data_IF_346488846485
#
_entry.id   IF_346488846485
#
_cell.length_a   1.000
_cell.length_b   1.000
_cell.length_c   1.000
_cell.angle_alpha   90.00
_cell.angle_beta   90.00
_cell.angle_gamma   90.00
#
_symmetry.space_group_name_H-M   'P 1'
#
loop_
_entity.id
_entity.type
_entity.pdbx_description
1 polymer ?
#
# COMPACT_ATOMS: atom_id res chain seq x y z
N UNK A 1 -5.34 -3.36 -25.63
CA UNK A 1 -4.48 -3.27 -24.40
C UNK A 1 -3.93 -2.25 -23.89
N UNK A 2 -3.81 -1.15 -22.93
CA UNK A 2 -2.53 -0.53 -22.72
C UNK A 2 -1.09 -0.80 -22.92
N UNK A 3 -0.56 -0.01 -23.26
CA UNK A 3 0.71 -0.45 -23.32
C UNK A 3 1.82 -0.34 -22.10
N UNK A 4 2.26 -1.51 -21.54
CA UNK A 4 2.89 -2.30 -20.89
C UNK A 4 4.26 -1.26 -20.60
N UNK A 5 4.39 0.01 -20.71
CA UNK A 5 5.59 0.48 -20.59
C UNK A 5 5.55 1.40 -19.39
N UNK A 6 4.68 1.37 -18.66
CA UNK A 6 4.61 1.95 -17.12
C UNK A 6 3.91 1.31 -16.22
N UNK A 7 4.25 -0.12 -15.83
CA UNK A 7 3.98 -0.38 -15.01
C UNK A 7 4.74 0.39 -13.81
N UNK A 8 3.80 0.79 -12.55
CA UNK A 8 4.34 2.19 -11.34
C UNK A 8 6.12 0.94 -11.19
N UNK A 9 7.08 1.36 -11.44
CA UNK A 9 8.14 0.54 -10.59
C UNK A 9 8.56 1.14 -9.54
N UNK A 10 8.07 0.63 -8.01
CA UNK A 10 8.32 1.09 -6.88
C UNK A 10 10.18 0.66 -6.53
N UNK A 11 10.78 1.62 -6.03
CA UNK A 11 12.13 1.68 -5.89
C UNK A 11 12.25 1.73 -4.39
N UNK A 12 12.56 0.75 -3.95
CA UNK A 12 12.58 0.51 -2.13
C UNK A 12 14.09 1.03 -1.66
N UNK A 13 14.12 1.50 -0.58
CA UNK A 13 15.26 1.36 0.03
C UNK A 13 15.54 0.02 0.51
N UNK A 14 16.81 0.43 1.01
CA UNK A 14 17.83 -1.26 1.37
C UNK A 14 17.01 -1.34 2.84
N UNK A 15 16.29 -2.39 3.23
CA UNK A 15 15.97 -3.02 3.98
C UNK A 15 17.00 -2.62 5.19
N UNK A 16 16.71 -2.81 7.05
CA UNK A 16 17.43 -2.72 7.79
C UNK A 16 18.23 -4.73 7.29
N UNK A 17 19.52 -4.63 8.07
CA UNK A 17 20.35 -5.77 7.77
C UNK A 17 20.07 -7.18 7.76
N UNK A 18 19.32 -7.16 9.02
CA UNK A 18 18.11 -8.75 9.48
C UNK A 18 17.14 -9.12 8.11
N UNK A 19 16.03 -8.25 8.37
CA UNK A 19 15.26 -8.22 7.28
C UNK A 19 15.75 -8.77 6.01
N UNK A 20 16.94 -8.04 5.52
CA UNK A 20 17.64 -8.55 3.97
C UNK A 20 18.17 -9.66 4.28
N UNK A 21 18.74 -9.96 5.31
CA UNK A 21 19.16 -11.68 5.43
C UNK A 21 18.36 -12.57 5.54
N UNK A 22 16.33 -12.43 6.20
CA UNK A 22 15.76 -12.98 5.77
C UNK A 22 15.11 -13.22 4.56
N UNK A 23 14.98 -12.20 4.63
CA UNK A 23 14.70 -11.89 2.52
C UNK A 23 15.65 -12.60 1.67
N UNK A 24 17.17 -12.91 2.16
CA UNK A 24 17.79 -13.43 1.21
C UNK A 24 18.14 -14.89 1.28
N UNK A 25 17.74 -15.30 2.38
CA UNK A 25 17.18 -16.48 2.50
C UNK A 25 15.97 -17.45 2.50
N UNK A 26 15.16 -16.94 2.45
CA UNK A 26 13.68 -16.89 1.74
C UNK A 26 14.03 -17.07 0.02
N UNK A 27 14.63 -15.98 -0.55
CA UNK A 27 15.06 -16.33 -1.65
C UNK A 27 15.66 -17.19 -2.26
N UNK A 28 16.92 -17.42 -1.70
CA UNK A 28 17.76 -19.01 -1.87
C UNK A 28 16.73 -20.33 -2.02
N UNK A 29 16.18 -20.34 -0.45
CA UNK A 29 15.35 -21.62 -0.53
C UNK A 29 14.16 -21.60 -1.58
N UNK A 30 13.61 -20.72 -2.01
CA UNK A 30 12.69 -21.11 -3.41
C UNK A 30 13.50 -20.59 -4.83
N UNK A 31 14.49 -20.43 -4.59
CA UNK A 31 15.25 -20.63 -5.86
C UNK A 31 14.93 -19.21 -6.70
N UNK A 32 14.68 -18.23 -6.45
CA UNK A 32 14.02 -16.95 -6.95
C UNK A 32 15.16 -15.76 -6.51
N UNK A 33 15.23 -15.00 -7.86
CA UNK A 33 15.85 -13.44 -7.41
C UNK A 33 15.04 -12.94 -6.33
N UNK A 34 16.26 -12.10 -5.34
CA UNK A 34 15.53 -11.67 -4.31
C UNK A 34 14.33 -10.31 -4.63
N UNK A 35 14.61 -9.88 -5.79
CA UNK A 35 13.57 -8.88 -5.90
C UNK A 35 11.88 -9.15 -6.35
N UNK A 36 12.52 -10.63 -7.17
CA UNK A 36 11.18 -11.32 -6.91
C UNK A 36 10.48 -12.03 -6.03
N UNK A 37 11.68 -12.33 -4.68
CA UNK A 37 10.78 -12.40 -3.34
C UNK A 37 10.35 -11.10 -2.68
N UNK A 38 10.97 -9.83 -2.81
CA UNK A 38 10.75 -9.12 -2.66
C UNK A 38 9.22 -8.92 -2.98
N UNK A 39 9.25 -8.52 -4.20
CA UNK A 39 7.72 -8.73 -4.77
C UNK A 39 6.74 -9.44 -4.35
N UNK A 40 6.91 -10.64 -4.15
CA UNK A 40 5.91 -11.68 -3.26
C UNK A 40 5.82 -11.11 -2.08
N UNK A 41 6.70 -10.81 -1.33
CA UNK A 41 6.28 -10.53 0.22
C UNK A 41 5.43 -9.64 0.02
N UNK A 42 5.82 -8.32 -0.54
CA UNK A 42 5.01 -7.34 -0.30
C UNK A 42 3.84 -7.43 -1.13
N UNK A 43 3.44 -8.22 -1.80
CA UNK A 43 1.64 -8.81 -1.94
C UNK A 43 1.31 -9.52 -1.02
N UNK A 44 1.92 -10.51 -1.06
CA UNK A 44 1.42 -11.23 0.30
C UNK A 44 0.76 -10.78 1.82
N UNK A 45 1.80 -9.61 2.21
CA UNK A 45 1.80 -8.47 3.39
C UNK A 45 0.16 -7.45 2.93
N UNK A 46 0.15 -7.13 1.39
CA UNK A 46 -0.64 -6.43 1.18
C UNK A 46 -2.40 -7.20 0.98
N UNK A 47 -1.97 -8.07 0.77
CA UNK A 47 -3.64 -9.36 0.78
C UNK A 47 -3.72 -9.64 2.58
N UNK A 48 -2.77 -10.12 3.29
CA UNK A 48 -3.29 -9.68 4.48
C UNK A 48 -3.56 -8.82 5.10
N UNK A 49 -3.30 -7.19 4.77
CA UNK A 49 -3.32 -6.21 5.16
C UNK A 49 -5.15 -5.52 4.19
N UNK A 50 -5.43 -6.10 3.50
CA UNK A 50 -6.50 -6.12 2.71
C UNK A 50 -7.73 -5.38 3.62
N UNK A 51 -8.62 -6.19 4.60
CA UNK A 51 -9.63 -5.32 5.00
C UNK A 51 -9.12 -4.06 5.79
N UNK A 52 -8.59 -4.28 6.69
CA UNK A 52 -7.61 -3.29 7.39
C UNK A 52 -7.95 -1.59 6.32
N UNK A 53 -6.91 -1.76 5.25
CA UNK A 53 -6.60 -1.04 3.89
C UNK A 53 -7.92 -0.59 3.25
N UNK A 54 -8.61 -1.87 3.05
CA UNK A 54 -10.13 -1.27 2.68
C UNK A 54 -11.25 -0.74 3.02
N UNK A 55 -11.24 -1.04 4.38
CA UNK A 55 -11.82 -0.03 5.81
C UNK A 55 -11.64 1.43 5.63
N UNK A 56 -10.45 1.75 5.42
CA UNK A 56 -10.01 3.03 5.72
C UNK A 56 -10.47 3.93 4.71
N UNK A 57 -10.38 3.05 3.15
CA UNK A 57 -11.10 3.49 1.70
C UNK A 57 -12.53 3.71 1.79
N UNK A 58 -13.05 3.04 2.51
CA UNK A 58 -14.57 3.07 2.39
C UNK A 58 -14.91 4.42 3.55
N UNK A 59 -13.87 4.53 5.04
CA UNK A 59 -14.25 5.88 5.60
C UNK A 59 -14.29 7.06 4.00
N UNK A 60 -13.12 7.03 4.13
CA UNK A 60 -12.66 8.67 3.59
C UNK A 60 -13.79 8.33 2.06
N UNK A 61 -14.28 7.34 1.61
CA UNK A 61 -15.00 7.31 0.05
C UNK A 61 -16.21 8.20 0.65
N UNK A 62 -16.73 7.70 1.78
CA UNK A 62 -17.73 7.91 2.10
C UNK A 62 -17.49 9.80 2.41
N UNK A 63 -16.81 9.92 3.06
CA UNK A 63 -16.58 11.56 3.38
C UNK A 63 -16.95 12.16 1.55
N UNK A 64 -15.96 11.92 0.82
CA UNK A 64 -16.23 12.02 -0.56
C UNK A 64 -17.04 11.71 -0.99
N UNK A 65 -18.47 11.25 -0.73
CA UNK A 65 -19.70 10.68 -1.97
C UNK A 65 -18.82 9.54 -2.80
N UNK A 66 -18.29 8.90 -2.76
CA UNK A 66 -17.49 7.77 -3.14
C UNK A 66 -17.62 6.37 -2.88
N UNK A 67 -17.91 5.09 -3.34
CA UNK A 67 -17.80 4.35 -2.91
C UNK A 67 -16.55 3.83 -3.19
N UNK A 68 -16.03 2.86 -2.10
CA UNK A 68 -14.66 2.42 -1.81
C UNK A 68 -13.77 1.81 -3.24
N UNK A 69 -14.39 1.55 -3.64
CA UNK A 69 -13.95 0.90 -4.70
C UNK A 69 -13.05 2.26 -6.14
N UNK A 70 -14.30 2.66 -6.06
CA UNK A 70 -13.69 4.39 -6.61
C UNK A 70 -12.76 5.14 -5.93
N UNK A 71 -12.53 5.15 -5.13
CA UNK A 71 -11.79 5.65 -3.90
C UNK A 71 -10.19 5.27 -3.87
N UNK A 72 -10.55 3.59 -3.93
CA UNK A 72 -9.50 3.37 -4.11
C UNK A 72 -8.39 3.51 -5.91
N UNK A 73 -9.47 3.44 -6.86
CA UNK A 73 -8.55 3.59 -8.14
C UNK A 73 -8.17 4.88 -8.29
N UNK A 74 -8.75 5.94 -7.92
CA UNK A 74 -8.46 7.48 -7.76
C UNK A 74 -7.47 7.48 -6.88
N UNK A 75 -7.02 6.81 -5.50
CA UNK A 75 -5.69 6.99 -5.05
C UNK A 75 -4.96 6.51 -5.76
N UNK A 76 -4.85 5.25 -6.66
CA UNK A 76 -4.24 4.43 -7.62
C UNK A 76 -3.20 5.67 -8.71
N UNK A 77 -4.71 6.47 -9.43
CA UNK A 77 -4.70 7.20 -10.80
C UNK A 77 -4.27 8.04 -10.52
N UNK A 78 -4.83 9.03 -9.10
CA UNK A 78 -4.53 10.76 -8.41
C UNK A 78 -4.44 10.78 -7.41
N UNK A 79 -3.40 10.35 -6.41
CA UNK A 79 -3.10 10.49 -5.42
C UNK A 79 -3.39 11.93 -4.92
N UNK A 80 -2.98 13.11 -5.13
CA UNK A 80 -3.10 14.31 -5.22
C UNK A 80 -4.33 14.63 -4.80
N UNK A 81 -5.57 14.29 -5.59
CA UNK A 81 -6.90 14.83 -5.58
C UNK A 81 -7.52 13.97 -4.64
N UNK A 82 -7.36 12.62 -4.65
CA UNK A 82 -7.56 11.58 -3.57
C UNK A 82 -7.36 12.88 -1.98
N UNK A 83 -6.24 13.03 -1.86
CA UNK A 83 -5.74 13.83 -0.75
C UNK A 83 -6.86 15.06 -0.65
N UNK A 84 -7.29 15.99 -1.61
CA UNK A 84 -7.69 17.27 -1.64
C UNK A 84 -9.34 16.58 -1.14
N UNK A 85 -10.10 15.82 -1.69
CA UNK A 85 -11.28 15.18 -1.36
C UNK A 85 -11.36 14.77 -0.06
N UNK A 86 -10.29 14.21 0.83
CA UNK A 86 -9.86 14.13 2.08
C UNK A 86 -10.23 15.51 3.23
N UNK A 87 -10.40 17.01 2.60
CA UNK A 87 -10.95 17.85 3.23
C UNK A 87 -9.64 18.10 4.06
N UNK A 88 -8.22 18.77 3.67
CA UNK A 88 -7.64 19.67 4.26
C UNK A 88 -6.82 18.60 5.48
N UNK A 89 -7.07 17.24 6.19
CA UNK A 89 -6.45 16.44 7.26
C UNK A 89 -4.92 16.72 6.80
N UNK A 90 -4.32 17.82 7.14
CA UNK A 90 -2.50 17.72 7.11
C UNK A 90 -1.86 16.56 7.56
N UNK A 91 -2.02 15.65 6.63
CA UNK A 91 -1.62 14.18 7.23
C UNK A 91 -2.80 13.50 8.38
N UNK A 92 -2.30 12.21 7.15
CA UNK A 92 -3.76 10.99 7.61
C UNK A 92 -3.19 10.35 8.76
N UNK A 93 -2.11 10.78 9.52
CA UNK A 93 -1.62 10.86 11.05
C UNK A 93 -0.82 11.90 11.56
N UNK A 94 -1.45 12.89 11.79
CA UNK A 94 -0.08 14.16 12.87
C UNK A 94 -1.11 13.97 14.08
N UNK A 95 -0.16 13.25 15.26
CA UNK A 95 -0.97 12.72 16.54
C UNK A 95 -1.71 12.75 17.13
N UNK A 96 -2.80 12.11 15.91
CA UNK A 96 -3.85 11.03 16.92
C UNK A 96 -3.76 9.80 16.89
N UNK A 97 -4.00 9.02 17.33
CA UNK A 97 -4.10 7.58 17.56
C UNK A 97 -4.44 7.03 16.47
N UNK A 98 -3.47 6.10 15.39
CA UNK A 98 -4.47 5.92 14.52
C UNK A 98 -5.69 5.30 14.82
N UNK A 99 -6.69 5.14 13.78
CA UNK A 99 -7.92 4.89 13.76
C UNK A 99 -8.18 3.54 14.49
N UNK A 100 -6.89 2.34 14.53
CA UNK A 100 -6.61 1.53 15.11
C UNK A 100 -6.49 1.69 16.88
N UNK A 101 -7.95 2.02 17.13
CA UNK A 101 -7.96 2.10 18.47
C UNK A 101 -8.64 0.52 18.68
N UNK A 102 -8.01 -0.10 19.10
CA UNK A 102 -7.70 -1.57 19.33
C UNK A 102 -10.14 -1.44 20.50
N UNK A 103 -10.25 -2.48 19.70
CA UNK A 103 -11.66 -2.73 20.57
C UNK A 103 -11.81 -4.05 20.61
#
# INVERSE_FOLDING_TARGET
>A
MPDLSERKRIYLNSLPDYEMKLLSALAFFLDRKVSTQAAAALAMYLRQSHDRIMNQTEYYANKAGLSKWAFLDLIYENPEEAKKLMQGEEGIHKDQPDVFGEE
#
